data_IF_968595662718
#
_entry.id   IF_968595662718
#
_cell.length_a   1.000
_cell.length_b   1.000
_cell.length_c   1.000
_cell.angle_alpha   90.00
_cell.angle_beta   90.00
_cell.angle_gamma   90.00
#
_symmetry.space_group_name_H-M   'P 1'
#
loop_
_entity.id
_entity.type
_entity.pdbx_description
1 polymer ?
#
# COMPACT_ATOMS: atom_id res chain seq x y z
N UNK A 1 -28.69 9.77 -112.81
CA UNK A 1 -27.48 9.08 -113.02
C UNK A 1 -26.66 9.82 -111.64
N UNK A 2 -26.82 9.36 -110.35
CA UNK A 2 -25.40 7.93 -110.41
C UNK A 2 -24.15 8.76 -109.65
N UNK A 3 -23.58 8.80 -109.04
CA UNK A 3 -22.02 9.11 -108.31
C UNK A 3 -21.68 9.60 -107.07
N UNK A 4 -22.40 9.26 -106.14
CA UNK A 4 -21.44 8.14 -105.10
C UNK A 4 -20.21 9.30 -104.50
N UNK A 5 -20.57 9.32 -103.28
CA UNK A 5 -19.45 8.61 -101.77
C UNK A 5 -18.89 9.68 -101.23
N UNK A 6 -19.22 9.97 -100.11
CA UNK A 6 -18.23 9.86 -98.93
C UNK A 6 -16.92 10.24 -99.66
N UNK A 7 -16.17 11.46 -99.48
CA UNK A 7 -14.98 11.72 -99.11
C UNK A 7 -14.70 12.89 -98.43
N UNK A 8 -15.17 12.00 -96.94
CA UNK A 8 -14.58 12.48 -95.47
C UNK A 8 -13.30 12.73 -96.30
N UNK A 9 -12.80 13.63 -95.91
CA UNK A 9 -10.90 14.12 -95.84
C UNK A 9 -11.54 14.03 -93.54
N UNK A 10 -11.28 12.23 -93.23
CA UNK A 10 -10.59 12.59 -92.09
C UNK A 10 -9.82 13.66 -91.95
N UNK A 11 -10.20 14.83 -91.33
CA UNK A 11 -9.67 15.61 -90.72
C UNK A 11 -8.72 15.37 -89.61
N UNK A 12 -7.62 15.42 -89.86
CA UNK A 12 -6.28 14.93 -88.61
C UNK A 12 -6.82 15.82 -87.46
N UNK A 13 -7.39 16.96 -87.29
CA UNK A 13 -7.73 17.89 -86.21
C UNK A 13 -8.93 17.18 -85.73
N UNK A 14 -9.56 16.43 -86.12
CA UNK A 14 -10.89 15.33 -85.34
C UNK A 14 -10.13 14.76 -84.20
N UNK A 15 -9.26 13.86 -85.12
CA UNK A 15 -8.78 12.86 -83.58
C UNK A 15 -7.79 13.46 -83.03
N UNK A 16 -7.10 14.48 -83.14
CA UNK A 16 -6.10 15.34 -82.73
C UNK A 16 -7.22 15.88 -81.49
N UNK A 17 -8.01 16.54 -81.33
CA UNK A 17 -9.35 16.96 -80.58
C UNK A 17 -9.73 15.63 -80.19
N UNK A 18 -10.35 14.91 -79.90
CA UNK A 18 -10.43 13.56 -79.33
C UNK A 18 -9.57 13.26 -78.32
N UNK A 19 -8.23 12.89 -79.11
CA UNK A 19 -6.89 12.61 -78.00
C UNK A 19 -6.41 13.58 -76.74
N UNK A 20 -7.14 15.16 -77.57
CA UNK A 20 -6.71 15.95 -76.38
C UNK A 20 -7.95 15.91 -75.34
N UNK A 21 -9.15 15.93 -75.69
CA UNK A 21 -10.13 15.58 -74.74
C UNK A 21 -10.49 13.99 -74.13
N UNK A 22 -9.98 13.16 -74.39
CA UNK A 22 -9.44 12.34 -73.55
C UNK A 22 -8.56 12.18 -72.49
N UNK A 23 -6.87 12.93 -72.90
CA UNK A 23 -5.68 13.33 -72.28
C UNK A 23 -6.30 14.35 -71.15
N UNK A 24 -6.70 15.45 -71.66
CA UNK A 24 -7.95 16.60 -70.26
C UNK A 24 -9.02 15.94 -69.62
N UNK A 25 -9.39 15.00 -69.68
CA UNK A 25 -10.14 14.05 -69.21
C UNK A 25 -9.32 12.98 -68.35
N UNK A 26 -8.85 12.34 -68.20
CA UNK A 26 -7.65 11.49 -67.59
C UNK A 26 -7.01 12.53 -66.94
N UNK A 27 -6.61 13.72 -67.34
CA UNK A 27 -5.49 14.69 -65.70
C UNK A 27 -6.64 14.93 -65.30
N UNK A 28 -7.90 15.48 -65.26
CA UNK A 28 -9.01 15.84 -64.67
C UNK A 28 -9.15 15.14 -63.51
N UNK A 29 -9.48 13.13 -63.82
CA UNK A 29 -9.97 12.61 -63.06
C UNK A 29 -8.70 12.21 -62.12
N UNK A 30 -7.24 12.17 -62.40
CA UNK A 30 -6.05 12.24 -61.68
C UNK A 30 -6.01 13.27 -61.03
N UNK A 31 -6.50 14.32 -60.59
CA UNK A 31 -6.56 15.55 -60.27
C UNK A 31 -7.70 15.75 -59.39
N UNK A 32 -8.63 15.21 -59.57
CA UNK A 32 -9.59 14.84 -58.93
C UNK A 32 -9.42 13.38 -57.71
N UNK A 33 -8.89 12.60 -57.95
CA UNK A 33 -7.91 11.40 -57.12
C UNK A 33 -7.24 11.61 -56.37
N UNK A 34 -6.19 12.52 -56.65
CA UNK A 34 -5.22 13.32 -55.92
C UNK A 34 -5.61 13.84 -54.67
N UNK A 35 -6.58 14.50 -54.95
CA UNK A 35 -7.50 15.40 -54.04
C UNK A 35 -8.53 14.68 -53.07
N UNK A 36 -8.89 13.68 -53.70
CA UNK A 36 -9.45 12.51 -52.21
C UNK A 36 -8.36 12.34 -51.39
N UNK A 37 -7.43 11.47 -51.83
CA UNK A 37 -6.03 11.33 -50.83
C UNK A 37 -5.59 12.30 -50.23
N UNK A 38 -5.57 13.64 -50.82
CA UNK A 38 -5.21 14.93 -49.86
C UNK A 38 -6.04 15.16 -48.82
N UNK A 39 -7.68 15.09 -49.09
CA UNK A 39 -8.42 14.92 -48.15
C UNK A 39 -8.59 14.00 -47.17
N UNK A 40 -8.52 12.83 -47.56
CA UNK A 40 -8.80 12.16 -46.61
C UNK A 40 -7.71 11.65 -45.70
N UNK A 41 -6.03 12.21 -46.18
CA UNK A 41 -5.07 12.13 -45.32
C UNK A 41 -5.50 13.54 -44.30
N UNK A 42 -6.00 14.63 -45.01
CA UNK A 42 -5.84 15.90 -43.49
C UNK A 42 -7.23 14.93 -42.67
N UNK A 43 -8.26 14.19 -42.78
CA UNK A 43 -8.95 13.59 -41.91
C UNK A 43 -8.29 12.74 -40.78
N UNK A 44 -7.55 11.79 -41.72
CA UNK A 44 -6.48 10.92 -40.67
C UNK A 44 -5.42 11.86 -40.12
N UNK A 45 -4.89 13.03 -40.35
CA UNK A 45 -4.46 14.19 -39.33
C UNK A 45 -5.29 14.47 -38.35
N UNK A 46 -6.48 14.66 -38.35
CA UNK A 46 -7.06 15.72 -37.50
C UNK A 46 -7.54 14.44 -36.06
N UNK A 47 -8.05 13.39 -37.10
CA UNK A 47 -8.14 12.05 -36.30
C UNK A 47 -6.64 11.54 -34.64
N UNK A 48 -5.24 11.56 -35.59
CA UNK A 48 -4.46 11.61 -34.99
C UNK A 48 -4.18 12.65 -33.96
N UNK A 49 -4.20 13.92 -34.38
CA UNK A 49 -4.16 14.95 -33.16
C UNK A 49 -5.21 14.85 -31.93
N UNK A 50 -6.28 14.60 -32.24
CA UNK A 50 -7.96 14.45 -31.30
C UNK A 50 -7.49 12.82 -30.62
N UNK A 51 -6.74 11.87 -31.33
CA UNK A 51 -6.38 11.01 -30.31
C UNK A 51 -4.57 11.23 -28.89
N UNK A 52 -4.17 12.25 -29.88
CA UNK A 52 -2.98 12.60 -29.09
C UNK A 52 -3.31 13.62 -28.29
N UNK A 53 -4.38 14.43 -28.51
CA UNK A 53 -4.81 14.78 -27.31
C UNK A 53 -5.53 14.41 -25.99
N UNK A 54 -6.04 13.28 -26.32
CA UNK A 54 -6.86 12.47 -25.60
C UNK A 54 -5.93 11.65 -24.59
N UNK A 55 -4.53 11.09 -25.57
CA UNK A 55 -3.66 10.32 -25.04
C UNK A 55 -2.45 11.25 -23.96
N UNK A 56 -2.37 12.71 -24.08
CA UNK A 56 -2.06 13.26 -23.09
C UNK A 56 -2.92 13.54 -22.07
N UNK A 57 -4.30 13.56 -22.27
CA UNK A 57 -4.85 14.47 -21.04
C UNK A 57 -4.59 12.57 -20.52
N UNK A 58 -4.76 11.28 -21.05
CA UNK A 58 -5.24 10.39 -19.89
C UNK A 58 -3.77 9.92 -19.46
N UNK A 59 -2.18 10.11 -20.16
CA UNK A 59 -1.16 10.58 -19.19
C UNK A 59 -1.05 11.21 -17.87
N UNK A 60 -1.57 11.89 -18.07
CA UNK A 60 -1.65 12.76 -16.92
C UNK A 60 -2.38 12.26 -15.58
N UNK A 61 -3.39 11.74 -16.30
CA UNK A 61 -4.84 10.77 -15.23
C UNK A 61 -3.97 9.43 -14.20
N UNK A 62 -2.76 8.97 -15.29
CA UNK A 62 -2.14 7.63 -15.17
C UNK A 62 -1.44 8.02 -14.43
N UNK A 63 -0.38 9.52 -14.67
CA UNK A 63 0.53 9.94 -13.55
C UNK A 63 -0.07 10.58 -11.99
N UNK A 64 -1.09 10.98 -11.92
CA UNK A 64 -2.34 10.80 -10.58
C UNK A 64 -2.32 9.89 -10.07
N UNK A 65 -3.00 8.76 -10.50
CA UNK A 65 -3.56 7.34 -9.94
C UNK A 65 -2.20 7.07 -9.26
N UNK A 66 -1.31 7.07 -9.97
CA UNK A 66 0.59 6.55 -9.77
C UNK A 66 1.00 6.81 -8.69
N UNK A 67 0.68 8.60 -8.68
CA UNK A 67 0.90 9.27 -7.46
C UNK A 67 0.30 8.93 -5.90
N UNK A 68 -1.01 8.68 -6.20
CA UNK A 68 -2.05 8.12 -4.94
C UNK A 68 -1.33 6.65 -4.81
N UNK A 69 -1.47 5.72 -5.21
CA UNK A 69 -1.03 4.53 -4.80
C UNK A 69 0.69 4.49 -4.57
N UNK A 70 1.57 5.35 -4.77
CA UNK A 70 2.47 5.69 -4.13
C UNK A 70 2.42 6.35 -2.93
N UNK A 71 1.37 7.22 -2.48
CA UNK A 71 1.05 7.83 -1.24
C UNK A 71 0.78 6.89 -0.33
N UNK A 72 -0.56 5.90 -0.79
CA UNK A 72 -1.22 4.98 0.22
C UNK A 72 0.32 3.45 0.37
N UNK A 73 1.52 3.47 -0.52
CA UNK A 73 2.34 2.53 0.03
C UNK A 73 3.35 3.44 1.02
N UNK A 74 3.57 4.70 0.99
CA UNK A 74 3.74 5.17 2.06
C UNK A 74 3.66 4.80 3.24
N UNK A 75 1.91 5.15 3.33
CA UNK A 75 1.20 5.10 4.46
C UNK A 75 1.09 3.83 5.44
N UNK A 76 1.46 2.58 4.46
CA UNK A 76 1.62 1.13 4.79
C UNK A 76 2.81 0.99 5.49
N UNK A 77 3.83 1.86 4.67
CA UNK A 77 5.30 1.46 5.11
C UNK A 77 5.51 2.13 7.06
N UNK A 78 4.81 3.79 6.77
CA UNK A 78 4.42 3.88 8.25
C UNK A 78 3.93 2.92 9.84
N UNK A 79 2.84 2.41 8.85
CA UNK A 79 2.29 1.68 10.26
C UNK A 79 2.71 0.24 10.13
N UNK A 80 3.98 0.19 9.20
CA UNK A 80 5.05 -1.02 9.75
C UNK A 80 5.67 -0.90 10.48
N UNK A 81 6.14 0.47 10.66
CA UNK A 81 7.17 1.00 10.93
C UNK A 81 6.81 1.34 12.60
N UNK A 82 5.36 2.09 12.63
CA UNK A 82 4.74 1.93 13.74
C UNK A 82 4.99 0.43 14.59
N UNK A 83 4.19 -0.51 13.66
CA UNK A 83 3.88 -2.11 14.52
C UNK A 83 5.86 -2.28 15.11
N UNK A 84 6.44 -2.35 14.19
CA UNK A 84 7.65 -3.06 14.52
C UNK A 84 8.24 -2.19 15.61
N UNK A 85 8.16 -0.95 16.20
CA UNK A 85 8.45 0.31 16.99
C UNK A 85 7.80 -0.54 18.32
N UNK A 86 6.33 -0.58 17.76
CA UNK A 86 5.36 -0.97 19.40
C UNK A 86 6.06 -2.50 19.87
N UNK A 87 6.23 -3.80 18.78
CA UNK A 87 6.78 -4.74 18.63
C UNK A 87 8.14 -5.09 19.88
N UNK A 88 9.09 -4.11 19.30
CA UNK A 88 10.10 -3.32 19.81
C UNK A 88 10.34 -3.39 21.37
N UNK A 89 9.62 -2.20 21.66
CA UNK A 89 8.69 -1.80 22.89
C UNK A 89 7.97 -2.85 23.85
N UNK A 90 7.34 -4.16 23.01
CA UNK A 90 6.30 -5.14 23.75
C UNK A 90 7.87 -5.99 24.42
N UNK A 91 8.33 -6.11 23.43
CA UNK A 91 10.25 -7.13 24.31
C UNK A 91 10.76 -6.47 24.61
N UNK A 92 11.36 -5.54 25.28
CA UNK A 92 11.92 -5.15 26.39
C UNK A 92 10.89 -4.96 27.20
N UNK A 93 9.68 -4.46 27.79
CA UNK A 93 8.97 -5.22 28.53
C UNK A 93 8.86 -6.03 29.15
N UNK A 94 8.72 -7.03 27.94
CA UNK A 94 8.72 -8.60 28.33
C UNK A 94 10.43 -8.96 29.52
N UNK A 95 11.26 -8.25 28.72
CA UNK A 95 12.62 -8.37 29.36
C UNK A 95 12.63 -7.94 30.74
N UNK A 96 12.25 -6.82 31.01
CA UNK A 96 11.83 -5.83 32.28
C UNK A 96 11.15 -6.93 33.32
N UNK A 97 9.86 -7.62 32.86
CA UNK A 97 9.17 -8.21 33.39
C UNK A 97 9.30 -9.54 34.06
N UNK A 98 10.11 -10.02 32.89
CA UNK A 98 10.99 -11.20 33.39
C UNK A 98 12.04 -11.15 34.43
N UNK A 99 13.05 -10.07 34.52
CA UNK A 99 13.70 -10.22 35.25
C UNK A 99 13.45 -9.66 36.61
N UNK A 100 11.99 -9.04 36.97
CA UNK A 100 11.74 -8.66 37.60
C UNK A 100 10.91 -9.74 38.37
N UNK A 101 10.74 -10.81 37.84
CA UNK A 101 9.90 -12.17 38.37
C UNK A 101 10.97 -13.15 38.80
N UNK A 102 12.51 -12.71 38.69
CA UNK A 102 13.55 -13.30 38.98
C UNK A 102 13.69 -13.38 40.41
N UNK A 103 13.31 -11.33 40.66
CA UNK A 103 13.61 -10.86 41.97
C UNK A 103 12.62 -11.25 42.73
N UNK A 104 11.17 -11.24 42.45
CA UNK A 104 9.91 -12.14 43.25
C UNK A 104 10.07 -13.54 43.67
N UNK A 105 11.05 -14.10 42.66
CA UNK A 105 11.26 -15.72 43.39
C UNK A 105 11.77 -15.46 44.00
N UNK A 106 13.18 -14.82 44.38
CA UNK A 106 14.33 -14.90 45.28
C UNK A 106 13.70 -14.85 46.81
N UNK A 107 12.82 -13.33 46.73
CA UNK A 107 12.23 -12.91 47.99
C UNK A 107 11.01 -13.93 48.67
N UNK A 108 10.43 -14.80 47.44
CA UNK A 108 8.91 -15.62 48.28
C UNK A 108 9.51 -15.65 49.32
N UNK A 109 10.73 -17.13 49.46
CA UNK A 109 10.85 -17.49 50.40
C UNK A 109 10.80 -16.63 52.14
N UNK A 110 11.48 -15.63 52.04
CA UNK A 110 11.45 -14.92 53.28
C UNK A 110 9.84 -14.65 53.44
N UNK A 111 9.44 -14.27 51.91
CA UNK A 111 7.84 -13.80 52.43
C UNK A 111 6.87 -15.11 53.11
N UNK A 112 7.34 -15.90 52.67
CA UNK A 112 6.54 -16.81 53.02
C UNK A 112 7.01 -17.23 54.77
N UNK A 113 8.30 -17.28 55.35
CA UNK A 113 8.88 -17.55 56.60
C UNK A 113 8.48 -16.20 57.53
N UNK A 114 8.29 -15.27 56.91
CA UNK A 114 7.77 -14.19 57.60
C UNK A 114 6.04 -14.34 57.93
N UNK A 115 5.46 -14.80 56.87
CA UNK A 115 3.66 -15.08 57.28
C UNK A 115 4.04 -16.30 57.93
N UNK A 116 4.37 -17.47 58.23
CA UNK A 116 4.65 -18.54 58.83
C UNK A 116 4.29 -17.71 60.46
N UNK A 117 6.43 -17.38 60.61
CA UNK A 117 6.51 -16.72 61.81
C UNK A 117 4.72 -15.59 62.33
N UNK A 118 4.58 -14.95 61.69
CA UNK A 118 3.46 -14.22 62.20
C UNK A 118 2.34 -15.38 63.03
N UNK A 119 1.95 -16.51 62.05
CA UNK A 119 1.09 -17.20 62.59
C UNK A 119 1.35 -17.71 63.84
N UNK A 120 2.54 -18.15 63.82
CA UNK A 120 3.16 -18.99 65.03
C UNK A 120 2.84 -17.93 66.24
N UNK A 121 3.50 -16.84 66.03
CA UNK A 121 3.67 -15.91 67.25
C UNK A 121 2.48 -15.75 68.14
N UNK A 122 1.40 -15.46 66.90
CA UNK A 122 -0.42 -15.04 67.21
C UNK A 122 -0.62 -16.56 68.35
N UNK A 123 -0.64 -17.95 67.71
CA UNK A 123 -1.18 -19.10 68.40
C UNK A 123 -0.08 -19.05 69.87
N UNK A 124 1.13 -18.81 69.92
CA UNK A 124 2.15 -18.88 70.81
C UNK A 124 1.37 -18.05 71.75
N UNK A 125 1.12 -16.90 71.56
CA UNK A 125 0.27 -15.61 72.18
C UNK A 125 -1.00 -15.66 72.87
N UNK A 126 -1.69 -16.78 72.40
CA UNK A 126 -3.11 -17.37 72.31
C UNK A 126 -3.02 -18.15 73.44
N UNK A 127 -2.36 -19.06 73.10
CA UNK A 127 -1.93 -20.16 74.37
C UNK A 127 -1.14 -18.94 75.77
N UNK A 128 -0.37 -18.46 75.72
CA UNK A 128 -0.20 -17.91 77.02
C UNK A 128 -1.00 -17.13 77.70
N UNK A 129 -1.87 -16.61 76.47
CA UNK A 129 -2.91 -15.84 77.59
C UNK A 129 -3.98 -16.83 78.24
N UNK A 130 -4.49 -17.21 77.38
CA UNK A 130 -5.54 -18.37 77.75
C UNK A 130 -5.13 -19.94 78.24
N UNK A 131 -4.11 -20.64 78.44
CA UNK A 131 -3.57 -21.80 79.33
C UNK A 131 -2.99 -21.16 80.40
N UNK A 132 -3.17 -22.20 81.32
CA UNK A 132 -2.61 -22.35 82.39
C UNK A 132 -0.94 -22.44 82.80
N UNK A 133 0.38 -21.99 82.76
CA UNK A 133 1.16 -22.69 82.22
C UNK A 133 1.99 -22.30 83.38
N UNK A 134 2.74 -23.52 84.01
CA UNK A 134 3.70 -23.52 85.08
C UNK A 134 4.97 -22.34 84.65
N UNK A 135 5.90 -21.63 85.47
CA UNK A 135 6.46 -20.23 85.29
C UNK A 135 7.59 -20.42 84.60
N UNK A 136 8.19 -21.67 84.50
CA UNK A 136 9.46 -22.52 83.90
C UNK A 136 8.76 -22.01 81.97
N UNK A 137 7.75 -23.08 81.98
CA UNK A 137 6.94 -22.46 80.61
C UNK A 137 6.66 -21.38 80.10
N UNK A 138 5.66 -20.57 80.78
CA UNK A 138 5.74 -19.08 80.22
C UNK A 138 6.81 -18.23 79.88
N UNK A 139 8.12 -18.25 80.71
CA UNK A 139 9.25 -18.09 80.94
C UNK A 139 9.86 -18.69 79.10
N UNK A 140 9.50 -19.66 78.78
CA UNK A 140 10.19 -20.59 77.83
C UNK A 140 9.36 -19.79 76.85
N UNK A 141 8.26 -20.05 76.57
CA UNK A 141 7.28 -19.15 75.69
C UNK A 141 7.20 -17.85 75.28
N UNK A 142 7.87 -17.11 76.30
CA UNK A 142 7.86 -15.34 76.06
C UNK A 142 9.25 -15.49 75.34
N UNK A 143 10.31 -16.20 75.48
CA UNK A 143 11.48 -16.35 75.14
C UNK A 143 11.54 -16.66 73.33
N UNK A 144 10.87 -17.74 72.96
CA UNK A 144 10.35 -18.23 71.73
C UNK A 144 9.79 -17.24 71.15
N UNK A 145 8.75 -16.20 71.78
CA UNK A 145 7.87 -15.17 71.09
C UNK A 145 8.91 -13.92 70.76
N UNK A 146 9.44 -13.52 71.57
CA UNK A 146 10.30 -12.78 71.75
C UNK A 146 11.52 -12.66 70.45
N UNK A 147 12.32 -14.29 70.34
CA UNK A 147 13.02 -14.31 69.14
C UNK A 147 12.49 -14.59 67.46
N UNK A 148 11.21 -15.24 67.76
CA UNK A 148 10.16 -15.04 66.76
C UNK A 148 10.09 -13.59 65.97
N UNK A 149 9.35 -12.54 67.15
CA UNK A 149 9.34 -11.07 66.55
C UNK A 149 10.51 -10.49 66.10
N UNK A 150 11.89 -10.47 66.48
CA UNK A 150 13.16 -10.37 66.31
C UNK A 150 13.31 -11.03 64.72
N UNK A 151 13.27 -11.94 64.56
CA UNK A 151 12.85 -12.69 63.13
C UNK A 151 11.86 -12.28 62.23
N UNK A 152 10.85 -11.71 62.59
CA UNK A 152 9.50 -11.08 61.70
C UNK A 152 9.94 -9.71 61.37
N UNK A 153 10.97 -8.49 62.40
CA UNK A 153 11.71 -7.24 62.63
C UNK A 153 12.50 -7.64 61.47
N UNK A 154 13.50 -8.35 61.05
CA UNK A 154 14.57 -8.84 60.05
C UNK A 154 13.97 -8.84 58.77
N UNK A 155 12.93 -9.70 58.68
CA UNK A 155 12.17 -10.23 57.61
C UNK A 155 11.09 -9.35 56.79
N UNK A 156 10.88 -8.01 57.45
CA UNK A 156 9.96 -7.18 57.22
C UNK A 156 10.25 -6.47 56.41
N UNK A 157 11.30 -5.63 55.85
CA UNK A 157 11.99 -5.16 54.72
C UNK A 157 12.07 -5.96 53.51
N UNK A 158 12.13 -7.64 53.38
CA UNK A 158 11.82 -7.89 52.36
C UNK A 158 10.86 -8.57 51.88
N UNK A 159 9.58 -8.20 52.95
CA UNK A 159 8.61 -8.61 52.32
C UNK A 159 8.05 -7.49 51.64
N UNK A 160 8.32 -6.01 52.30
CA UNK A 160 7.92 -4.84 51.37
C UNK A 160 8.27 -4.71 49.94
N UNK A 161 9.60 -5.00 50.35
CA UNK A 161 10.48 -5.37 48.68
C UNK A 161 9.93 -6.33 47.94
N UNK A 162 9.45 -7.11 48.44
CA UNK A 162 8.02 -8.05 47.68
C UNK A 162 7.09 -7.73 47.21
N UNK A 163 6.15 -7.26 47.96
CA UNK A 163 4.96 -6.23 47.47
C UNK A 163 5.33 -5.63 46.59
N UNK A 164 6.31 -4.43 46.99
CA UNK A 164 6.69 -3.54 45.48
C UNK A 164 6.82 -3.81 44.28
N UNK A 165 7.77 -4.83 44.30
CA UNK A 165 7.90 -6.04 42.68
C UNK A 165 6.51 -6.61 42.55
N UNK A 166 5.41 -7.10 43.26
CA UNK A 166 4.36 -7.76 42.57
C UNK A 166 3.79 -6.21 42.05
N UNK A 167 3.51 -5.65 42.88
CA UNK A 167 2.90 -3.87 42.03
C UNK A 167 3.93 -3.88 40.57
N UNK A 168 4.65 -3.70 40.43
CA UNK A 168 5.41 -3.43 39.30
C UNK A 168 5.18 -4.48 38.42
N UNK A 169 4.68 -5.71 38.59
CA UNK A 169 4.88 -6.41 38.09
C UNK A 169 3.76 -6.71 37.02
N UNK A 170 2.34 -6.08 38.17
CA UNK A 170 1.17 -5.91 37.49
C UNK A 170 0.94 -5.29 36.52
N UNK A 171 1.37 -4.03 36.82
CA UNK A 171 1.90 -2.76 35.89
C UNK A 171 2.34 -2.83 34.88
N UNK A 172 3.60 -3.87 34.41
CA UNK A 172 4.37 -4.30 33.48
C UNK A 172 3.35 -4.75 32.90
N UNK A 173 2.90 -5.81 33.53
CA UNK A 173 1.58 -6.37 32.65
C UNK A 173 0.46 -5.95 31.89
N UNK A 174 -0.13 -5.45 32.57
CA UNK A 174 -1.00 -4.09 31.75
C UNK A 174 -0.50 -3.11 30.92
N UNK A 175 0.75 -2.97 30.88
CA UNK A 175 1.40 -2.09 29.75
C UNK A 175 1.64 -2.86 28.57
N UNK A 176 2.18 -4.29 29.10
CA UNK A 176 2.31 -4.86 27.60
C UNK A 176 0.82 -4.97 26.84
N UNK A 177 0.02 -5.74 27.82
CA UNK A 177 -1.50 -5.65 27.28
C UNK A 177 -1.92 -4.12 26.19
N UNK A 178 -2.00 -3.27 26.80
CA UNK A 178 -2.04 -1.82 25.73
C UNK A 178 -1.12 -2.15 24.66
N UNK A 179 0.18 -2.10 24.75
CA UNK A 179 0.78 -2.25 23.69
C UNK A 179 0.81 -3.13 22.45
N UNK A 180 0.36 -4.37 22.98
CA UNK A 180 -0.54 -5.31 22.32
C UNK A 180 -1.40 -4.92 21.51
N UNK A 181 -2.83 -4.41 21.96
CA UNK A 181 -3.45 -4.01 21.48
C UNK A 181 -3.31 -2.58 20.32
N UNK A 182 -2.33 -2.12 20.65
CA UNK A 182 -1.85 -0.62 20.23
C UNK A 182 -1.31 -1.14 18.73
N UNK A 183 -0.44 -2.47 18.82
CA UNK A 183 0.29 -2.57 18.03
C UNK A 183 -1.08 -3.85 16.82
N UNK A 184 -2.17 -4.57 17.23
CA UNK A 184 -2.69 -4.85 17.03
C UNK A 184 -3.75 -3.73 15.97
N UNK A 185 -3.75 -3.04 16.41
CA UNK A 185 -4.62 -1.33 16.00
C UNK A 185 -3.66 -1.23 14.74
N UNK A 186 -2.01 -1.31 14.49
CA UNK A 186 -1.80 -0.55 14.03
C UNK A 186 -1.36 -1.44 12.26
N UNK A 187 -1.21 -2.76 12.96
CA UNK A 187 -1.28 -4.22 12.06
C UNK A 187 -2.89 -3.94 11.23
N UNK A 188 -4.11 -3.86 11.71
CA UNK A 188 -5.27 -3.88 11.00
C UNK A 188 -4.84 -2.47 10.26
N UNK A 189 -5.31 -1.13 10.66
CA UNK A 189 -4.67 -0.07 9.48
C UNK A 189 -3.44 -0.30 8.49
N UNK A 190 -2.61 -1.04 8.44
CA UNK A 190 -1.75 -1.70 7.58
C UNK A 190 -2.26 -2.65 6.55
N UNK A 191 -3.31 -2.99 7.18
CA UNK A 191 -3.95 -4.01 6.25
C UNK A 191 -4.72 -3.44 5.29
N UNK A 192 -5.87 -2.39 5.84
CA UNK A 192 -6.67 -1.59 5.28
C UNK A 192 -5.81 -1.15 4.08
N UNK A 193 -5.03 -0.24 4.38
CA UNK A 193 -3.95 0.71 3.48
C UNK A 193 -3.81 -0.43 2.10
N UNK A 194 -3.22 -1.46 2.95
CA UNK A 194 -2.90 -2.65 1.19
C UNK A 194 -3.87 -2.78 0.40
N UNK A 195 -5.41 -3.17 1.41
CA UNK A 195 -6.18 -3.15 0.64
C UNK A 195 -6.66 -1.86 -0.45
N UNK A 196 -6.83 -1.08 0.23
CA UNK A 196 -6.55 0.05 -0.68
C UNK A 196 -5.43 0.76 -1.70
N UNK A 197 -4.45 -0.10 -1.87
CA UNK A 197 -3.95 0.02 -2.57
C UNK A 197 -4.31 -0.64 -3.75
N UNK A 198 -4.19 -2.23 -3.26
CA UNK A 198 -4.21 -3.53 -4.18
C UNK A 198 -5.74 -3.25 -5.00
N UNK A 199 -6.91 -2.39 -4.86
CA UNK A 199 -7.90 -2.31 -4.94
C UNK A 199 -7.34 -0.87 -6.08
N UNK A 200 -6.51 0.36 -5.46
CA UNK A 200 -6.26 1.42 -6.67
C UNK A 200 -5.00 0.89 -7.88
N UNK A 201 -4.39 -0.21 -7.44
CA UNK A 201 -3.64 -1.35 -8.45
C UNK A 201 -4.11 -1.23 -9.75
N UNK A 202 -5.85 -2.15 -9.53
CA UNK A 202 -6.22 -2.03 -10.56
C UNK A 202 -6.95 -1.18 -11.42
N UNK A 203 -7.16 -0.02 -10.43
CA UNK A 203 -7.73 1.59 -11.71
C UNK A 203 -5.78 1.79 -12.98
N UNK A 204 -4.88 1.56 -11.78
CA UNK A 204 -3.47 1.63 -12.59
C UNK A 204 -3.75 0.81 -13.61
N UNK A 205 -3.73 -0.12 -13.54
CA UNK A 205 -3.65 -1.50 -14.89
C UNK A 205 -4.73 -1.07 -16.36
N UNK A 206 -6.12 -0.64 -15.36
CA UNK A 206 -6.67 0.08 -16.43
C UNK A 206 -6.48 1.09 -17.10
N UNK A 207 -5.74 2.05 -16.46
CA UNK A 207 -5.49 3.13 -16.91
C UNK A 207 -4.35 3.44 -17.73
N UNK A 208 -3.20 2.32 -17.70
CA UNK A 208 -2.43 1.94 -18.31
C UNK A 208 -2.62 1.34 -19.70
N UNK A 209 -3.74 0.16 -19.55
CA UNK A 209 -4.30 -0.36 -20.89
C UNK A 209 -5.02 0.79 -21.54
N UNK A 210 -5.62 2.01 -21.20
CA UNK A 210 -6.59 2.59 -21.95
C UNK A 210 -5.06 3.61 -23.07
N UNK A 211 -4.09 4.51 -21.85
CA UNK A 211 -3.14 4.75 -22.16
C UNK A 211 -2.74 3.87 -23.78
N UNK A 212 -2.49 2.92 -23.31
CA UNK A 212 -1.49 2.06 -24.52
C UNK A 212 -2.24 1.78 -25.91
N UNK A 213 -3.69 1.59 -25.64
CA UNK A 213 -5.20 1.88 -26.99
C UNK A 213 -4.51 3.02 -27.38
N UNK A 214 -4.73 4.31 -26.42
CA UNK A 214 -4.51 5.65 -27.59
C UNK A 214 -3.66 6.00 -28.10
N UNK A 215 -2.31 5.29 -27.86
CA UNK A 215 -1.11 5.45 -28.32
C UNK A 215 -0.78 4.71 -29.79
N UNK A 216 -1.47 3.17 -29.26
CA UNK A 216 -1.61 2.18 -31.07
C UNK A 216 -2.70 3.18 -31.49
N UNK A 217 -3.82 3.50 -31.58
CA UNK A 217 -4.46 4.23 -32.51
C UNK A 217 -4.26 5.87 -32.56
N UNK A 218 -3.19 6.20 -31.91
CA UNK A 218 -2.95 7.24 -32.52
C UNK A 218 -1.55 6.98 -33.65
N UNK A 219 -1.02 6.14 -33.57
CA UNK A 219 0.33 5.45 -34.61
C UNK A 219 -0.39 4.71 -35.60
N UNK A 220 -1.60 4.19 -35.74
CA UNK A 220 -2.50 3.83 -36.65
C UNK A 220 -3.16 5.03 -37.69
N UNK A 221 -3.34 6.03 -36.56
CA UNK A 221 -4.10 7.54 -37.81
C UNK A 221 -2.82 8.04 -38.57
N UNK A 222 -1.69 7.85 -37.68
CA UNK A 222 -0.40 8.31 -38.44
C UNK A 222 -0.04 7.99 -39.26
N UNK A 223 0.24 6.42 -39.21
CA UNK A 223 0.57 5.62 -40.56
C UNK A 223 -0.78 5.48 -41.23
N UNK A 224 -1.54 5.55 -41.21
CA UNK A 224 -2.56 6.10 -42.61
C UNK A 224 -2.73 7.47 -43.00
N UNK A 225 -2.51 8.40 -42.54
CA UNK A 225 -1.71 9.27 -42.85
C UNK A 225 -0.24 9.53 -43.97
N UNK A 226 0.21 9.07 -43.59
CA UNK A 226 1.48 8.95 -44.20
C UNK A 226 1.63 8.25 -45.36
N UNK A 227 0.39 7.15 -45.45
CA UNK A 227 0.32 6.20 -46.41
C UNK A 227 -0.94 7.25 -47.65
N UNK A 228 -1.49 7.58 -47.17
CA UNK A 228 -2.25 8.52 -48.39
C UNK A 228 -1.68 9.48 -48.48
N UNK A 229 -0.64 10.33 -47.79
CA UNK A 229 0.34 11.27 -48.82
C UNK A 229 1.43 10.81 -49.64
N UNK A 230 1.33 9.75 -49.24
CA UNK A 230 2.28 9.07 -50.77
C UNK A 230 1.42 8.72 -51.71
N UNK A 231 0.57 8.15 -51.69
CA UNK A 231 -0.87 8.05 -52.55
C UNK A 231 -0.87 9.30 -53.54
N UNK A 232 -1.12 10.49 -52.65
CA UNK A 232 -1.25 11.70 -53.09
C UNK A 232 0.10 12.28 -54.10
N UNK A 233 1.18 12.00 -53.73
CA UNK A 233 2.31 12.70 -54.26
C UNK A 233 2.35 11.39 -55.16
N UNK A 234 2.43 10.33 -55.43
CA UNK A 234 2.54 9.75 -56.79
C UNK A 234 1.59 9.37 -57.52
N UNK A 235 0.26 10.36 -57.40
CA UNK A 235 -0.69 10.96 -57.86
C UNK A 235 -0.37 12.10 -58.79
N UNK A 236 0.45 12.81 -57.90
CA UNK A 236 0.68 14.41 -58.59
C UNK A 236 2.03 14.45 -59.50
N UNK A 237 2.70 13.08 -59.46
CA UNK A 237 4.09 12.99 -60.30
C UNK A 237 3.08 12.46 -61.58
N UNK A 238 2.06 12.11 -61.83
CA UNK A 238 1.27 11.20 -62.99
C UNK A 238 0.81 12.12 -63.45
N UNK A 239 0.37 13.76 -63.24
CA UNK A 239 -0.06 14.79 -63.47
C UNK A 239 0.81 16.15 -63.83
N UNK A 240 2.10 16.15 -63.52
CA UNK A 240 3.09 16.77 -63.81
C UNK A 240 4.07 15.99 -65.37
#
# INVERSE_FOLDING_TARGET
MLGSKDQAEERPDADLRDRLHAMEAKVRKLREVRNNFSSDARSAAEQRNAVQAQYKEHREKVDLVLAEVKAIRTEVRMFKEKRNAIQDQIKSVIGQAKGRRGEKSEKKSATAEHAQLKRDVTQLENLYNTSAMGPKKEKETMEKIKIMHRRIQELAPDVEAFELVAVDLDDLDAAIKTLKAEADAAHQAMLEAVGRADEKSKEVDEAFSHRDFLKAEGDRHHNEYVALRAKADETHSKID
#
